data_IF_551204735604
#
_entry.id   IF_551204735604
#
_cell.length_a   1.000
_cell.length_b   1.000
_cell.length_c   1.000
_cell.angle_alpha   90.00
_cell.angle_beta   90.00
_cell.angle_gamma   90.00
#
_symmetry.space_group_name_H-M   'P 1'
#
loop_
_entity.id
_entity.type
_entity.pdbx_description
1 polymer ?
#
# COMPACT_ATOMS: atom_id res chain seq x y z
N UNK A 1 -22.34 -15.65 8.81
CA UNK A 1 -21.22 -15.22 7.45
C UNK A 1 -22.16 -14.05 7.08
N UNK A 2 -22.37 -12.62 6.76
CA UNK A 2 -22.82 -12.11 5.40
C UNK A 2 -22.07 -12.15 3.99
N UNK A 3 -22.88 -13.33 3.28
CA UNK A 3 -22.51 -13.24 1.77
C UNK A 3 -22.24 -11.74 1.19
N UNK A 4 -21.66 -11.59 0.76
CA UNK A 4 -21.30 -10.25 -0.01
C UNK A 4 -22.23 -10.69 -1.60
N UNK A 5 -23.16 -10.26 -1.64
CA UNK A 5 -24.18 -10.18 -3.24
C UNK A 5 -23.44 -9.32 -4.27
N UNK A 6 -23.37 -9.49 -5.42
CA UNK A 6 -22.26 -9.36 -6.79
C UNK A 6 -23.54 -9.33 -7.57
N UNK A 7 -23.58 -8.24 -8.46
CA UNK A 7 -24.18 -7.67 -9.48
C UNK A 7 -23.62 -7.62 -11.27
N UNK A 8 -24.02 -8.05 -11.87
CA UNK A 8 -23.73 -8.11 -13.02
C UNK A 8 -24.29 -7.27 -14.34
N UNK A 9 -22.98 -6.51 -14.73
CA UNK A 9 -23.48 -5.48 -16.08
C UNK A 9 -22.47 -5.93 -16.60
N UNK A 10 -22.86 -5.22 -17.64
CA UNK A 10 -22.59 -5.46 -19.78
C UNK A 10 -22.47 -3.87 -20.32
N UNK A 11 -21.66 -3.44 -21.42
CA UNK A 11 -21.47 -2.25 -21.81
C UNK A 11 -23.06 -2.67 -22.75
N UNK A 12 -23.52 -1.13 -22.72
CA UNK A 12 -24.52 -1.42 -23.99
C UNK A 12 -23.97 -1.10 -25.48
N UNK A 13 -22.85 -1.06 -25.72
CA UNK A 13 -22.68 -1.37 -26.95
C UNK A 13 -22.29 -2.95 -26.92
N UNK A 14 -22.25 -3.88 -26.32
CA UNK A 14 -22.19 -5.21 -26.04
C UNK A 14 -21.07 -5.54 -25.45
N UNK A 15 -20.60 -6.94 -25.93
CA UNK A 15 -19.55 -8.07 -25.35
C UNK A 15 -19.55 -8.35 -23.77
N UNK A 16 -19.02 -8.07 -22.88
CA UNK A 16 -18.89 -9.14 -22.31
C UNK A 16 -19.42 -8.91 -20.75
N UNK A 17 -20.12 -9.73 -20.09
CA UNK A 17 -20.57 -9.92 -18.53
C UNK A 17 -19.82 -10.25 -17.91
N UNK A 18 -19.29 -8.66 -17.05
CA UNK A 18 -18.78 -8.66 -15.73
C UNK A 18 -19.42 -8.29 -14.20
N UNK A 19 -18.22 -8.62 -13.24
CA UNK A 19 -19.07 -8.70 -11.74
C UNK A 19 -18.86 -7.10 -11.37
N UNK A 20 -19.82 -6.40 -10.64
CA UNK A 20 -19.48 -5.65 -10.09
C UNK A 20 -19.72 -5.83 -8.19
N UNK A 21 -19.25 -5.26 -7.46
CA UNK A 21 -19.82 -5.37 -5.91
C UNK A 21 -21.09 -4.87 -5.70
N UNK A 22 -21.47 -3.93 -6.71
CA UNK A 22 -23.24 -3.42 -6.99
C UNK A 22 -22.57 -2.04 -8.07
N UNK A 23 -24.09 -1.80 -8.84
CA UNK A 23 -24.27 -1.62 -9.68
C UNK A 23 -25.01 0.40 -9.07
N UNK A 24 -24.49 1.30 -9.29
CA UNK A 24 -24.59 3.01 -8.32
C UNK A 24 -25.80 3.33 -9.57
N UNK A 25 -26.44 4.01 -8.86
CA UNK A 25 -27.90 4.63 -9.34
C UNK A 25 -27.61 5.20 -10.54
N UNK A 26 -26.20 6.45 -10.40
CA UNK A 26 -25.92 6.97 -11.29
C UNK A 26 -24.45 7.22 -10.85
N UNK A 27 -23.24 7.33 -11.98
CA UNK A 27 -21.90 7.17 -12.23
C UNK A 27 -21.20 5.98 -12.76
N UNK A 28 -19.82 6.36 -12.71
CA UNK A 28 -18.88 5.09 -13.28
C UNK A 28 -19.25 3.68 -12.42
N UNK A 29 -19.22 3.10 -12.73
CA UNK A 29 -18.96 1.85 -12.06
C UNK A 29 -17.81 0.57 -12.53
N UNK A 30 -16.93 0.46 -11.26
CA UNK A 30 -15.83 -0.42 -10.97
C UNK A 30 -16.00 -1.95 -11.48
N UNK A 31 -15.58 -2.61 -12.42
CA UNK A 31 -15.70 -3.92 -12.60
C UNK A 31 -14.55 -4.55 -11.61
N UNK A 32 -14.81 -5.88 -11.18
CA UNK A 32 -13.74 -7.25 -10.40
C UNK A 32 -12.93 -6.95 -11.03
N UNK A 33 -12.64 -6.92 -12.44
CA UNK A 33 -11.62 -6.92 -13.27
C UNK A 33 -11.16 -5.94 -13.44
N UNK A 34 -11.03 -4.92 -12.84
CA UNK A 34 -10.56 -3.58 -12.86
C UNK A 34 -10.79 -2.29 -13.98
N UNK A 35 -11.92 -3.19 -14.60
CA UNK A 35 -12.68 -2.34 -15.24
C UNK A 35 -13.38 -0.71 -15.38
N UNK A 36 -13.55 0.42 -15.29
CA UNK A 36 -14.21 1.21 -14.79
C UNK A 36 -15.18 1.81 -16.32
N UNK A 37 -16.73 1.26 -16.39
CA UNK A 37 -17.83 1.77 -17.05
C UNK A 37 -18.05 3.11 -17.03
N UNK A 38 -18.44 3.88 -17.77
CA UNK A 38 -18.94 5.17 -17.38
C UNK A 38 -19.96 5.17 -17.58
N UNK A 39 -20.72 5.90 -16.51
CA UNK A 39 -21.98 6.45 -16.96
C UNK A 39 -23.25 6.21 -17.89
N UNK A 40 -24.03 5.57 -18.25
CA UNK A 40 -25.23 5.62 -18.99
C UNK A 40 -24.66 4.59 -20.12
N UNK A 41 -23.05 3.80 -19.86
CA UNK A 41 -22.48 3.12 -20.82
C UNK A 41 -22.67 1.40 -20.81
N UNK A 42 -23.80 1.26 -19.47
CA UNK A 42 -23.62 -0.07 -18.95
C UNK A 42 -25.19 -0.24 -18.25
N UNK A 43 -25.48 -1.28 -18.58
CA UNK A 43 -26.55 -1.73 -18.07
C UNK A 43 -26.61 -3.02 -17.06
N UNK A 44 -27.10 -3.34 -16.12
CA UNK A 44 -27.51 -4.47 -15.22
C UNK A 44 -28.14 -5.44 -15.49
N UNK A 45 -27.81 -6.49 -15.60
CA UNK A 45 -28.06 -7.90 -16.48
C UNK A 45 -28.06 -9.02 -14.90
N UNK A 46 -29.14 -9.76 -14.70
CA UNK A 46 -29.75 -10.63 -13.93
C UNK A 46 -28.83 -11.91 -14.78
N UNK A 47 -28.16 -11.65 -15.96
CA UNK A 47 -27.44 -13.12 -16.87
C UNK A 47 -26.12 -12.93 -15.87
N UNK A 48 -25.77 -14.24 -15.40
CA UNK A 48 -24.58 -14.27 -14.80
C UNK A 48 -23.20 -14.18 -15.60
N UNK A 49 -22.40 -13.67 -14.67
CA UNK A 49 -21.07 -12.87 -15.47
C UNK A 49 -20.18 -14.17 -16.52
N UNK A 50 -19.78 -13.35 -17.70
CA UNK A 50 -19.17 -14.16 -18.86
C UNK A 50 -17.46 -14.25 -18.77
N UNK A 51 -17.19 -12.92 -17.60
CA UNK A 51 -15.97 -12.56 -17.40
C UNK A 51 -15.19 -13.58 -16.94
N UNK A 52 -14.03 -14.51 -17.34
CA UNK A 52 -13.32 -15.59 -16.60
C UNK A 52 -12.42 -14.39 -15.51
N UNK A 53 -12.02 -13.54 -15.32
CA UNK A 53 -11.53 -12.63 -14.55
C UNK A 53 -11.99 -12.40 -13.34
N UNK A 54 -13.42 -11.42 -13.70
CA UNK A 54 -14.01 -11.13 -12.25
C UNK A 54 -14.83 -12.53 -12.11
N UNK A 55 -15.27 -13.85 -12.73
CA UNK A 55 -15.33 -14.80 -11.77
C UNK A 55 -14.33 -15.64 -11.13
N UNK A 56 -12.81 -15.41 -11.13
CA UNK A 56 -12.00 -15.93 -10.73
C UNK A 56 -11.66 -15.37 -9.42
N UNK A 57 -11.99 -13.70 -9.31
CA UNK A 57 -11.73 -12.76 -8.58
C UNK A 57 -12.79 -12.40 -7.04
N UNK A 58 -14.82 -13.27 -7.91
CA UNK A 58 -15.18 -13.48 -6.73
C UNK A 58 -14.81 -14.61 -5.87
N UNK A 59 -14.57 -15.31 -5.60
CA UNK A 59 -14.33 -15.81 -5.02
C UNK A 59 -12.90 -15.89 -4.09
N UNK A 60 -12.37 -14.74 -3.82
CA UNK A 60 -11.80 -14.04 -3.04
C UNK A 60 -12.17 -12.97 -2.52
N UNK A 61 -12.29 -12.92 -1.21
CA UNK A 61 -13.09 -12.21 -0.43
C UNK A 61 -12.01 -10.53 -0.08
N UNK A 62 -11.21 -10.52 -0.23
CA UNK A 62 -10.16 -9.59 0.22
C UNK A 62 -10.26 -9.04 -1.40
N UNK A 63 -10.32 -9.75 -2.69
CA UNK A 63 -10.57 -8.72 -3.61
C UNK A 63 -11.92 -7.92 -3.96
N UNK A 64 -13.27 -9.18 -3.75
CA UNK A 64 -14.49 -7.95 -3.49
C UNK A 64 -14.42 -7.05 -2.42
N UNK A 65 -13.77 -7.20 -1.47
CA UNK A 65 -13.74 -5.94 -0.63
C UNK A 65 -13.23 -4.77 -0.74
N UNK A 66 -12.03 -4.78 -1.34
CA UNK A 66 -11.07 -3.93 -2.57
C UNK A 66 -11.46 -3.23 -3.37
N UNK A 67 -12.81 -3.76 -4.06
CA UNK A 67 -13.45 -3.44 -5.15
C UNK A 67 -14.55 -2.46 -4.66
N UNK A 68 -15.33 -2.52 -3.42
CA UNK A 68 -16.37 -1.91 -2.99
C UNK A 68 -15.56 -0.49 -2.14
N UNK A 69 -14.35 -0.54 -1.89
CA UNK A 69 -13.40 0.14 -1.72
C UNK A 69 -13.09 1.62 -2.87
N UNK A 70 -12.58 0.98 -3.88
CA UNK A 70 -12.91 1.65 -4.91
C UNK A 70 -14.01 2.29 -5.51
N UNK A 71 -15.20 2.13 -5.30
CA UNK A 71 -16.59 2.95 -5.95
C UNK A 71 -16.70 3.78 -5.09
N UNK A 72 -15.51 4.53 -3.97
CA UNK A 72 -16.19 5.42 -2.80
C UNK A 72 -17.21 5.24 -1.95
N UNK A 73 -17.83 3.97 -1.87
CA UNK A 73 -18.50 3.20 -1.05
C UNK A 73 -17.85 2.71 0.57
N UNK A 74 -16.90 2.03 -0.23
CA UNK A 74 -15.99 1.28 0.67
C UNK A 74 -15.25 2.69 1.90
N UNK A 75 -15.31 3.62 1.73
CA UNK A 75 -14.72 5.03 2.39
C UNK A 75 -15.73 5.22 3.71
N UNK A 76 -17.29 5.36 3.16
CA UNK A 76 -18.22 4.99 3.65
C UNK A 76 -18.55 3.83 4.70
N UNK A 77 -18.28 2.83 4.22
CA UNK A 77 -18.31 1.58 4.98
C UNK A 77 -16.75 1.76 5.69
N UNK A 78 -15.99 2.07 5.47
CA UNK A 78 -14.89 2.26 6.77
C UNK A 78 -15.29 3.08 7.98
N UNK A 79 -15.69 4.32 7.33
CA UNK A 79 -16.15 5.37 8.07
C UNK A 79 -17.42 4.91 9.42
N UNK A 80 -18.38 4.77 8.82
CA UNK A 80 -19.15 3.66 9.58
C UNK A 80 -18.68 2.73 10.28
N UNK A 81 -17.99 1.95 9.96
CA UNK A 81 -17.26 1.12 10.94
C UNK A 81 -16.33 1.30 12.07
N UNK A 82 -15.55 2.86 11.92
CA UNK A 82 -14.47 3.34 12.38
C UNK A 82 -15.70 3.86 13.48
N UNK A 83 -16.83 4.83 13.28
CA UNK A 83 -17.85 5.45 13.63
C UNK A 83 -17.97 4.29 15.18
N UNK A 84 -18.93 3.34 14.46
CA UNK A 84 -19.13 2.30 15.40
C UNK A 84 -17.94 1.52 16.19
N UNK A 85 -16.89 1.57 15.86
CA UNK A 85 -15.97 1.19 16.66
C UNK A 85 -15.35 2.19 17.75
N UNK A 86 -15.38 3.59 17.51
CA UNK A 86 -15.23 4.50 18.48
C UNK A 86 -16.26 4.58 19.27
N UNK A 87 -17.49 4.05 19.29
CA UNK A 87 -18.51 4.44 20.11
C UNK A 87 -18.76 2.73 21.01
N UNK A 88 -18.24 1.71 20.44
CA UNK A 88 -17.93 0.70 21.16
C UNK A 88 -16.78 0.12 22.08
N UNK A 89 -15.62 0.87 22.02
CA UNK A 89 -14.89 0.30 22.99
C UNK A 89 -13.83 1.82 23.24
N UNK A 90 -13.60 1.92 24.79
CA UNK A 90 -12.25 2.09 25.37
C UNK A 90 -11.05 0.58 25.86
N UNK A 91 -10.55 0.47 24.97
CA UNK A 91 -9.36 -0.62 24.79
C UNK A 91 -8.98 -0.91 26.28
N UNK A 92 -9.47 -2.45 26.18
CA UNK A 92 -9.08 -3.30 27.57
C UNK A 92 -7.78 -4.22 26.51
N UNK A 93 -6.39 -3.42 26.75
CA UNK A 93 -5.60 -4.66 26.31
C UNK A 93 -5.27 -5.64 27.21
N UNK A 94 -5.95 -6.48 26.69
CA UNK A 94 -5.35 -8.32 26.94
C UNK A 94 -4.93 -8.55 25.20
N UNK A 95 -3.56 -8.73 25.32
CA UNK A 95 -2.67 -9.66 24.64
C UNK A 95 -3.57 -10.60 23.88
N UNK A 96 -3.72 -10.85 22.74
CA UNK A 96 -4.24 -12.71 22.39
C UNK A 96 -2.58 -13.42 22.47
N UNK A 97 -2.95 -14.75 22.70
CA UNK A 97 -1.75 -15.28 22.14
C UNK A 97 -1.39 -15.37 21.01
N UNK A 98 -0.36 -15.92 19.92
CA UNK A 98 0.02 -15.79 18.81
C UNK A 98 -0.35 -17.56 18.82
N UNK A 99 -0.93 -17.87 17.58
CA UNK A 99 -1.34 -18.53 16.93
C UNK A 99 -0.01 -19.33 16.25
N UNK A 100 0.27 -20.68 16.53
CA UNK A 100 1.31 -21.56 16.52
C UNK A 100 1.60 -21.87 14.35
N UNK A 101 2.64 -22.39 14.05
CA UNK A 101 3.04 -22.13 12.78
C UNK A 101 2.31 -23.76 12.51
N UNK A 102 1.68 -23.59 11.23
CA UNK A 102 0.65 -24.49 10.64
C UNK A 102 1.79 -25.01 9.61
N UNK A 103 1.96 -26.18 8.78
CA UNK A 103 3.23 -26.65 8.22
C UNK A 103 3.41 -25.97 6.85
N UNK A 104 4.41 -25.79 6.14
CA UNK A 104 4.06 -25.18 5.06
C UNK A 104 4.13 -26.56 3.91
N UNK A 105 3.52 -26.03 3.13
CA UNK A 105 3.68 -27.04 1.95
C UNK A 105 4.70 -26.93 0.61
N UNK A 106 4.98 -27.02 0.13
CA UNK A 106 6.11 -26.84 -0.79
C UNK A 106 5.55 -26.34 -2.30
N UNK A 107 5.76 -24.57 -2.40
CA UNK A 107 4.95 -23.77 -3.36
C UNK A 107 5.74 -24.18 -4.56
N UNK A 108 6.18 -24.31 -5.27
CA UNK A 108 7.02 -24.93 -6.81
C UNK A 108 7.06 -23.27 -7.38
N UNK A 109 8.14 -22.53 -7.41
CA UNK A 109 8.15 -21.41 -7.57
C UNK A 109 8.33 -21.22 -9.17
N UNK A 110 8.04 -20.45 -9.86
CA UNK A 110 8.49 -20.26 -11.28
C UNK A 110 9.40 -19.13 -11.67
N UNK A 111 10.01 -19.49 -12.76
CA UNK A 111 11.07 -18.55 -13.32
C UNK A 111 11.94 -17.48 -12.12
N UNK A 112 13.56 -18.00 -12.51
CA UNK A 112 14.66 -17.10 -11.62
C UNK A 112 14.11 -15.66 -12.09
N UNK A 113 14.24 -15.09 -11.02
CA UNK A 113 14.33 -13.75 -11.10
C UNK A 113 15.31 -13.10 -12.30
N UNK A 114 15.60 -11.97 -12.96
CA UNK A 114 16.55 -11.41 -13.08
C UNK A 114 17.88 -11.04 -12.03
N UNK A 115 19.05 -10.50 -12.74
CA UNK A 115 20.08 -10.50 -11.91
C UNK A 115 20.15 -9.25 -10.77
N UNK A 116 20.23 -9.57 -9.16
CA UNK A 116 20.15 -8.31 -8.48
C UNK A 116 21.05 -7.49 -9.40
N UNK A 117 19.78 -6.26 -9.74
CA UNK A 117 20.93 -5.00 -9.49
C UNK A 117 21.69 -4.43 -8.33
N UNK A 118 23.06 -4.63 -8.31
CA UNK A 118 23.97 -3.87 -7.76
C UNK A 118 23.83 -2.52 -7.10
N UNK A 119 23.05 -2.96 -6.01
CA UNK A 119 22.71 -1.34 -5.14
C UNK A 119 23.91 -1.15 -4.72
N UNK A 120 24.46 0.19 -5.06
CA UNK A 120 25.69 0.95 -4.62
C UNK A 120 25.16 1.23 -3.16
N UNK A 121 26.57 1.21 -2.03
CA UNK A 121 26.47 1.31 -0.83
C UNK A 121 25.80 2.76 -0.44
N UNK A 122 26.07 3.76 -1.57
CA UNK A 122 25.77 5.29 -0.90
C UNK A 122 25.01 5.47 -2.62
N UNK A 123 23.96 6.42 -2.61
CA UNK A 123 23.06 6.65 -3.42
C UNK A 123 22.94 8.11 -3.03
N UNK A 124 24.07 9.04 -3.52
CA UNK A 124 24.40 10.33 -3.49
C UNK A 124 24.11 10.55 -2.14
N UNK A 125 22.41 11.36 -1.41
CA UNK A 125 22.67 11.63 0.17
C UNK A 125 22.01 10.59 1.02
N UNK A 126 21.85 8.93 0.34
CA UNK A 126 21.33 7.88 0.69
C UNK A 126 22.00 6.98 1.18
N UNK A 127 22.64 6.66 2.77
CA UNK A 127 23.56 5.05 2.44
C UNK A 127 22.27 3.94 2.56
N UNK A 128 22.25 3.43 1.51
CA UNK A 128 21.54 2.40 1.13
C UNK A 128 21.84 1.01 2.10
N UNK A 129 22.41 1.00 3.01
CA UNK A 129 22.92 0.14 3.89
C UNK A 129 21.69 0.20 4.81
N UNK A 130 20.74 -1.37 4.90
CA UNK A 130 19.61 -1.33 5.76
C UNK A 130 18.47 -1.14 4.97
N UNK A 131 18.08 -0.54 4.21
CA UNK A 131 17.01 0.26 3.43
C UNK A 131 17.03 -0.63 2.26
N UNK A 132 15.34 -0.63 2.24
CA UNK A 132 14.50 -1.95 0.76
C UNK A 132 14.06 -0.96 0.24
N UNK A 133 14.77 -1.62 -1.07
CA UNK A 133 13.81 -0.90 -2.00
C UNK A 133 12.32 -1.25 -2.17
N UNK A 134 11.38 0.05 -2.00
CA UNK A 134 10.36 0.09 -2.56
C UNK A 134 9.79 0.62 -3.86
N UNK A 135 10.64 1.11 -4.78
CA UNK A 135 10.08 1.86 -5.67
C UNK A 135 10.86 2.91 -6.51
N UNK A 136 10.93 3.21 -7.53
CA UNK A 136 11.94 3.83 -8.23
C UNK A 136 12.24 4.70 -7.54
N UNK A 137 13.63 5.00 -7.02
CA UNK A 137 13.96 6.33 -5.74
C UNK A 137 13.16 6.35 -4.34
N UNK A 138 12.52 5.25 -3.87
CA UNK A 138 11.81 4.61 -2.47
C UNK A 138 12.58 4.17 -1.71
N UNK A 139 12.40 4.22 -0.79
CA UNK A 139 13.53 3.75 0.10
C UNK A 139 13.09 3.12 1.23
N UNK A 140 12.87 1.86 1.86
CA UNK A 140 12.26 1.69 3.52
C UNK A 140 13.00 1.42 4.61
N UNK A 141 12.90 1.82 5.42
CA UNK A 141 13.73 1.43 6.89
C UNK A 141 13.05 0.23 7.49
N UNK A 142 13.74 -0.71 8.15
CA UNK A 142 12.91 -1.86 9.01
C UNK A 142 11.74 -1.28 10.07
N UNK A 143 12.01 -0.06 10.41
CA UNK A 143 11.09 0.44 11.41
C UNK A 143 10.07 1.56 10.57
N UNK A 144 10.05 0.89 9.23
CA UNK A 144 9.20 1.73 8.45
C UNK A 144 8.93 3.68 7.76
N UNK A 145 10.31 3.70 8.13
CA UNK A 145 10.13 4.92 7.55
C UNK A 145 10.58 4.86 6.15
N UNK A 146 10.13 5.79 5.18
CA UNK A 146 9.96 5.84 3.69
C UNK A 146 10.66 7.45 3.65
N UNK A 147 12.11 6.63 2.88
CA UNK A 147 12.78 7.90 2.06
C UNK A 147 12.78 8.33 0.68
N UNK A 148 12.38 8.96 0.04
CA UNK A 148 12.13 9.82 -1.68
C UNK A 148 13.59 10.16 -1.21
N UNK A 149 14.31 9.66 -2.80
CA UNK A 149 15.42 10.36 -3.36
C UNK A 149 14.77 10.57 -4.96
N UNK A 150 15.36 11.61 -5.26
CA UNK A 150 14.53 12.51 -7.00
C UNK A 150 16.05 11.91 -7.86
N UNK A 151 16.29 11.50 -8.74
CA UNK A 151 17.21 11.35 -9.93
C UNK A 151 17.47 12.93 -10.62
N UNK A 152 18.37 13.63 -10.53
CA UNK A 152 18.64 14.57 -11.51
C UNK A 152 19.85 14.44 -11.99
N UNK A 153 19.84 13.77 -13.35
CA UNK A 153 20.81 13.70 -14.34
C UNK A 153 21.13 11.82 -14.05
N UNK A 154 22.82 12.36 -13.73
CA UNK A 154 23.62 11.09 -12.99
C UNK A 154 23.42 11.11 -11.32
N UNK A 155 23.10 12.32 -10.33
CA UNK A 155 22.79 12.15 -9.40
C UNK A 155 21.11 12.06 -8.17
N UNK A 156 21.62 11.85 -7.25
CA UNK A 156 20.20 11.35 -6.22
C UNK A 156 20.25 12.07 -5.18
N UNK A 157 19.29 12.94 -5.05
CA UNK A 157 19.16 13.67 -4.03
C UNK A 157 17.90 13.79 -3.26
N UNK A 158 18.32 13.76 -1.77
CA UNK A 158 17.27 13.67 -0.64
C UNK A 158 15.93 14.69 -1.01
N UNK A 159 14.78 14.05 -1.06
CA UNK A 159 13.68 15.08 -1.31
C UNK A 159 12.56 15.01 0.69
N UNK A 160 12.29 13.72 0.13
CA UNK A 160 11.03 13.94 1.76
C UNK A 160 11.55 12.49 2.21
N UNK A 161 11.05 12.64 3.44
CA UNK A 161 11.14 11.48 4.76
C UNK A 161 9.73 11.63 5.21
N UNK A 162 8.90 10.30 5.13
CA UNK A 162 7.80 9.73 5.48
C UNK A 162 8.02 8.99 6.49
N UNK A 163 7.14 9.30 7.54
CA UNK A 163 7.25 8.30 9.05
C UNK A 163 6.34 8.93 10.18
N UNK A 164 5.47 7.75 9.84
CA UNK A 164 4.37 7.82 11.19
C UNK A 164 4.72 7.69 12.67
N UNK A 165 5.21 8.47 13.22
CA UNK A 165 5.36 8.53 14.51
C UNK A 165 6.91 9.92 15.07
N UNK A 166 7.10 10.03 16.62
CA UNK A 166 7.47 11.30 17.24
C UNK A 166 8.84 11.53 16.16
N UNK A 167 8.90 12.25 15.64
CA UNK A 167 10.23 13.28 15.13
C UNK A 167 11.69 13.85 16.28
N UNK A 168 12.41 13.91 16.15
CA UNK A 168 13.49 14.09 17.45
C UNK A 168 14.02 14.94 16.32
N UNK A 169 13.97 16.45 16.61
CA UNK A 169 14.83 17.69 15.74
C UNK A 169 15.79 18.31 16.84
N UNK A 170 17.24 17.88 16.27
CA UNK A 170 18.30 18.30 17.04
C UNK A 170 19.01 19.77 16.45
N UNK A 171 19.07 20.75 17.10
CA UNK A 171 19.86 21.53 16.25
C UNK A 171 21.20 21.21 16.70
N UNK A 172 22.63 21.26 15.46
CA UNK A 172 23.47 21.16 15.58
C UNK A 172 24.44 21.84 14.89
N UNK A 173 25.08 22.76 15.53
CA UNK A 173 25.84 23.67 14.86
C UNK A 173 25.01 25.01 14.06
N UNK A 174 25.20 25.36 12.47
CA UNK A 174 24.34 25.51 11.73
C UNK A 174 23.09 24.99 10.88
N UNK A 175 22.80 23.36 11.46
CA UNK A 175 21.86 22.65 11.09
C UNK A 175 20.76 22.14 11.63
N UNK A 176 20.64 20.99 11.39
CA UNK A 176 19.42 20.30 11.90
C UNK A 176 19.47 19.05 11.33
N UNK A 177 19.84 18.34 12.47
CA UNK A 177 19.71 17.10 12.70
C UNK A 177 18.38 16.07 13.20
N UNK A 178 17.82 15.43 12.14
CA UNK A 178 16.31 14.92 11.96
C UNK A 178 16.36 13.45 12.66
N UNK A 179 15.54 12.79 13.60
CA UNK A 179 15.84 11.65 13.86
C UNK A 179 14.51 11.07 13.60
N UNK A 180 14.06 10.47 12.97
CA UNK A 180 12.62 9.58 12.65
C UNK A 180 12.45 8.01 12.92
N UNK A 181 12.44 7.05 13.96
CA UNK A 181 12.35 5.93 14.05
C UNK A 181 14.27 5.16 13.79
N UNK A 182 14.37 4.56 13.22
CA UNK A 182 15.58 4.20 12.88
C UNK A 182 16.37 4.90 11.89
N UNK A 183 15.84 6.23 11.49
CA UNK A 183 16.82 6.99 10.37
C UNK A 183 17.09 8.22 10.90
N UNK A 184 18.45 8.48 10.50
CA UNK A 184 18.77 10.19 11.26
C UNK A 184 19.03 10.35 9.72
N UNK A 185 18.32 11.92 9.53
CA UNK A 185 18.93 12.96 8.34
C UNK A 185 19.60 14.12 9.28
N UNK A 186 20.94 14.05 8.80
CA UNK A 186 21.69 15.64 8.92
C UNK A 186 22.93 15.65 8.13
N UNK A 187 23.34 16.65 8.63
CA UNK A 187 24.41 17.35 8.06
C UNK A 187 25.81 16.63 7.98
N UNK A 188 26.61 16.06 7.56
CA UNK A 188 28.23 15.55 7.15
C UNK A 188 29.13 16.49 7.21
N UNK A 189 30.13 16.17 7.40
CA UNK A 189 31.58 16.55 8.07
C UNK A 189 31.44 18.35 7.07
N UNK A 190 31.22 17.46 5.59
CA UNK A 190 31.65 17.94 4.53
C UNK A 190 29.97 19.27 3.81
N UNK A 191 29.75 19.47 4.75
CA UNK A 191 28.05 20.51 4.28
C UNK A 191 26.92 19.64 4.25
N UNK A 192 27.04 18.81 3.45
CA UNK A 192 26.16 17.86 2.65
C UNK A 192 25.35 16.94 2.94
N UNK A 193 23.74 16.66 2.86
CA UNK A 193 22.89 16.22 4.11
C UNK A 193 23.55 14.90 3.74
N UNK A 194 23.37 13.86 4.80
CA UNK A 194 23.52 12.06 4.79
C UNK A 194 21.81 11.57 5.81
N UNK A 195 21.38 10.85 4.47
CA UNK A 195 20.46 9.72 5.17
C UNK A 195 20.94 8.43 5.65
N UNK A 196 21.05 7.91 7.09
CA UNK A 196 21.05 6.54 7.23
C UNK A 196 20.57 5.80 8.28
N UNK A 197 20.54 5.00 8.38
CA UNK A 197 19.50 4.12 9.23
C UNK A 197 20.68 3.91 10.46
N UNK A 198 20.38 4.70 11.53
CA UNK A 198 21.11 4.49 12.87
C UNK A 198 20.59 3.73 13.59
N UNK A 199 20.98 2.32 14.14
CA UNK A 199 20.58 1.54 15.39
C UNK A 199 19.89 2.38 16.54
N UNK A 200 19.32 2.74 17.22
CA UNK A 200 18.81 3.59 18.07
C UNK A 200 19.52 2.71 19.12
N UNK A 201 21.05 3.39 19.88
CA UNK A 201 20.72 2.84 21.13
C UNK A 201 19.58 2.94 21.90
N UNK A 202 19.11 2.04 22.27
CA UNK A 202 17.55 1.54 22.92
C UNK A 202 18.45 1.87 24.36
N UNK A 203 17.37 2.62 25.41
CA UNK A 203 17.71 3.39 26.25
C UNK A 203 15.83 3.02 26.64
#
# INVERSE_FOLDING_TARGET
MHSVRLESVRRKSGGRIHLTPRVPRSGPVTTLCGQTLESGTYASLDTPADCTNCIRRSKDQARVSGAFFAQEEGSELLRLSLEQARSQHKPDLRVLPHPSPEKEKPVVWPAAKPPPEVIPDQLGELVTRGFKPSGEGVWRSPQGVIVKMRKHGKEWTFVELVFEGAVVATRVGDGLRIKAGDVEVGPNSDGSIEVQIKKGTGR
#
